data_IF_059789125352
#
_entry.id   IF_059789125352
#
_cell.length_a   1.000
_cell.length_b   1.000
_cell.length_c   1.000
_cell.angle_alpha   90.00
_cell.angle_beta   90.00
_cell.angle_gamma   90.00
#
_symmetry.space_group_name_H-M   'P 1'
#
loop_
_entity.id
_entity.type
_entity.pdbx_description
1 polymer ?
#
# COMPACT_ATOMS: atom_id res chain seq x y z
N UNK A 1 -51.13 -29.54 15.56
CA UNK A 1 -50.84 -29.01 14.14
C UNK A 1 -50.28 -27.66 14.29
N UNK A 2 -49.49 -27.37 14.20
CA UNK A 2 -48.74 -25.61 13.61
C UNK A 2 -49.49 -24.38 13.77
N UNK A 3 -48.91 -23.24 14.16
CA UNK A 3 -47.48 -22.83 14.16
C UNK A 3 -47.04 -21.60 14.98
N UNK A 4 -46.04 -21.83 15.86
CA UNK A 4 -45.04 -21.07 16.27
C UNK A 4 -44.33 -20.34 15.00
N UNK A 5 -45.07 -18.82 14.84
CA UNK A 5 -44.13 -18.13 13.95
C UNK A 5 -43.55 -17.54 14.99
N UNK A 6 -42.15 -18.07 15.05
CA UNK A 6 -40.75 -17.14 15.87
C UNK A 6 -40.55 -15.84 14.77
N UNK A 7 -40.81 -14.97 15.77
CA UNK A 7 -40.45 -13.43 15.56
C UNK A 7 -38.93 -13.83 15.04
N UNK A 8 -39.11 -13.76 13.35
CA UNK A 8 -37.66 -13.30 12.86
C UNK A 8 -37.19 -11.92 13.45
N UNK A 9 -36.52 -12.00 14.63
CA UNK A 9 -35.72 -11.04 15.34
C UNK A 9 -34.98 -10.79 13.79
N UNK A 10 -35.04 -9.48 13.40
CA UNK A 10 -34.44 -8.82 12.19
C UNK A 10 -32.82 -8.93 12.75
N UNK A 11 -32.08 -10.04 12.26
CA UNK A 11 -30.55 -9.43 12.56
C UNK A 11 -30.66 -8.52 12.29
N UNK A 12 -30.31 -7.74 13.28
CA UNK A 12 -29.80 -6.38 13.36
C UNK A 12 -28.51 -6.02 12.26
N UNK A 13 -28.55 -5.55 11.05
CA UNK A 13 -27.11 -5.29 10.02
C UNK A 13 -26.18 -4.82 11.09
N UNK A 14 -26.33 -4.38 12.08
CA UNK A 14 -25.58 -4.51 13.41
C UNK A 14 -24.40 -5.79 13.59
N UNK A 15 -24.65 -6.60 13.15
CA UNK A 15 -23.99 -8.03 13.37
C UNK A 15 -22.82 -8.18 12.17
N UNK A 16 -22.93 -7.30 11.11
CA UNK A 16 -22.05 -7.23 9.83
C UNK A 16 -20.79 -6.51 9.94
N UNK A 17 -19.90 -7.48 11.27
CA UNK A 17 -18.71 -6.86 11.04
C UNK A 17 -17.90 -7.49 12.46
N UNK A 18 -17.57 -8.95 12.91
CA UNK A 18 -17.23 -8.80 14.30
C UNK A 18 -15.54 -8.25 14.29
N UNK A 19 -14.86 -8.38 13.21
CA UNK A 19 -13.30 -7.75 13.50
C UNK A 19 -13.03 -6.53 12.64
N UNK A 20 -13.13 -6.08 14.33
CA UNK A 20 -12.01 -4.42 13.66
C UNK A 20 -11.66 -4.09 12.81
N UNK A 21 -10.76 -3.17 12.09
CA UNK A 21 -9.60 -2.85 11.60
C UNK A 21 -8.49 -3.24 12.00
N UNK A 22 -8.24 -2.90 13.33
CA UNK A 22 -6.54 -3.51 13.83
C UNK A 22 -6.28 -5.28 14.11
N UNK A 23 -7.95 -5.42 14.45
CA UNK A 23 -7.95 -7.10 14.32
C UNK A 23 -7.83 -7.77 12.94
N UNK A 24 -8.35 -7.15 11.92
CA UNK A 24 -8.15 -7.59 10.47
C UNK A 24 -6.51 -7.65 10.49
N UNK A 25 -6.11 -6.39 10.21
CA UNK A 25 -4.87 -5.62 10.18
C UNK A 25 -3.71 -6.77 11.21
N UNK A 26 -3.64 -7.19 12.29
CA UNK A 26 -3.08 -8.31 12.70
C UNK A 26 -2.98 -9.65 12.32
N UNK A 27 -4.37 -10.25 11.99
CA UNK A 27 -4.52 -11.31 11.58
C UNK A 27 -4.11 -11.53 10.02
N UNK A 28 -3.79 -10.90 9.16
CA UNK A 28 -3.13 -10.47 8.36
C UNK A 28 -1.51 -10.64 8.36
N UNK A 29 -0.71 -9.92 9.09
CA UNK A 29 0.21 -9.92 9.45
C UNK A 29 0.62 -11.46 9.87
N UNK A 30 0.09 -11.95 11.04
CA UNK A 30 -0.07 -13.37 11.07
C UNK A 30 0.02 -14.62 10.51
N UNK A 31 -0.79 -14.38 9.45
CA UNK A 31 -0.78 -15.33 8.42
C UNK A 31 0.34 -15.28 7.06
N UNK A 32 0.82 -13.66 7.08
CA UNK A 32 2.53 -13.29 6.25
C UNK A 32 3.14 -14.37 6.51
N UNK A 33 3.05 -14.11 7.99
CA UNK A 33 4.67 -14.80 9.25
C UNK A 33 4.33 -16.06 8.31
N UNK A 34 2.84 -16.82 8.70
CA UNK A 34 3.04 -17.97 8.68
C UNK A 34 3.21 -18.70 6.94
N UNK A 35 3.42 -17.87 6.29
CA UNK A 35 3.53 -17.97 4.52
C UNK A 35 2.05 -18.70 4.02
N UNK A 36 1.06 -18.09 4.53
CA UNK A 36 -0.20 -18.05 4.20
C UNK A 36 -0.67 -16.81 3.35
N UNK A 37 -0.50 -16.72 2.46
CA UNK A 37 -0.24 -15.58 1.48
C UNK A 37 -1.70 -15.60 0.79
N UNK A 38 -2.49 -16.85 0.50
CA UNK A 38 -3.69 -16.77 -0.27
C UNK A 38 -4.94 -16.20 0.85
N UNK A 39 -4.71 -17.15 1.94
CA UNK A 39 -5.67 -16.56 2.86
C UNK A 39 -5.53 -14.88 3.35
N UNK A 40 -4.64 -14.33 3.44
CA UNK A 40 -3.97 -13.24 3.87
C UNK A 40 -4.90 -12.30 2.63
N UNK A 41 -4.10 -12.50 1.48
CA UNK A 41 -4.91 -12.04 0.37
C UNK A 41 -6.41 -12.52 0.42
N UNK A 42 -7.51 -13.42 0.41
CA UNK A 42 -8.74 -13.14 0.30
C UNK A 42 -9.16 -12.51 2.07
N UNK A 43 -8.60 -12.31 3.08
CA UNK A 43 -8.75 -11.80 4.39
C UNK A 43 -8.29 -10.02 4.21
N UNK A 44 -7.31 -9.91 3.18
CA UNK A 44 -7.42 -8.59 2.86
C UNK A 44 -8.13 -8.17 1.89
N UNK A 45 -8.55 -8.60 0.59
CA UNK A 45 -10.00 -8.63 -0.20
C UNK A 45 -11.46 -8.65 0.70
N UNK A 46 -11.25 -8.90 1.71
CA UNK A 46 -12.87 -8.46 2.40
C UNK A 46 -12.41 -7.48 3.24
N UNK A 47 -11.28 -7.50 3.55
CA UNK A 47 -10.76 -5.83 4.72
C UNK A 47 -11.14 -5.10 4.05
N UNK A 48 -10.57 -4.61 2.26
CA UNK A 48 -10.68 -3.50 2.24
C UNK A 48 -12.32 -3.30 1.60
N UNK A 49 -13.21 -4.54 1.16
CA UNK A 49 -14.66 -4.33 0.93
C UNK A 49 -15.53 -3.76 1.91
N UNK A 50 -15.02 -4.05 3.36
CA UNK A 50 -15.81 -3.37 4.63
C UNK A 50 -15.20 -2.21 4.79
N UNK A 51 -13.97 -1.78 4.92
CA UNK A 51 -13.12 -0.31 5.41
C UNK A 51 -12.50 -0.19 4.34
N UNK A 52 -13.18 0.75 3.18
CA UNK A 52 -12.08 1.00 1.96
C UNK A 52 -11.38 2.53 2.06
N UNK A 53 -11.57 2.83 3.43
CA UNK A 53 -10.90 3.97 4.00
C UNK A 53 -10.32 4.09 5.37
N UNK A 54 -10.22 2.69 5.46
CA UNK A 54 -9.19 2.60 6.28
C UNK A 54 -7.82 2.41 6.74
N UNK A 55 -6.80 3.58 6.88
CA UNK A 55 -5.27 3.97 6.77
C UNK A 55 -5.18 2.32 7.44
N UNK A 56 -5.47 1.80 8.00
CA UNK A 56 -4.86 0.43 8.78
C UNK A 56 -4.58 -0.56 7.45
N UNK A 57 -6.38 -0.49 7.12
CA UNK A 57 -5.98 -1.84 5.81
C UNK A 57 -5.53 -1.72 4.73
N UNK A 58 -5.46 0.26 4.33
CA UNK A 58 -5.08 0.00 3.09
C UNK A 58 -3.33 0.25 3.06
N UNK A 59 -3.06 0.31 4.61
CA UNK A 59 -1.61 0.23 4.70
C UNK A 59 -0.96 -1.38 4.75
N UNK A 60 -1.45 -2.17 5.10
CA UNK A 60 -1.27 -3.58 5.52
C UNK A 60 -1.72 -4.27 3.96
N UNK A 61 -3.13 -3.87 3.26
CA UNK A 61 -3.17 -4.65 2.16
C UNK A 61 -2.11 -4.19 1.02
N UNK A 62 -1.60 -2.99 1.31
CA UNK A 62 -0.53 -2.81 0.16
C UNK A 62 1.08 -3.71 0.63
N UNK A 63 1.33 -4.04 1.97
CA UNK A 63 2.45 -4.44 2.03
C UNK A 63 2.32 -5.98 1.48
N UNK A 64 0.99 -6.27 1.90
CA UNK A 64 0.68 -8.03 1.46
C UNK A 64 0.91 -7.84 -0.09
N UNK A 65 0.71 -6.84 -0.93
CA UNK A 65 0.79 -6.81 -2.41
C UNK A 65 2.26 -6.24 -2.73
N UNK A 66 3.18 -6.00 -2.00
CA UNK A 66 4.59 -6.10 -2.41
C UNK A 66 5.00 -6.95 -1.67
N UNK A 67 4.60 -8.20 -0.44
CA UNK A 67 5.51 -9.17 -0.81
C UNK A 67 4.72 -9.94 -1.94
N UNK A 68 4.13 -9.89 -2.47
CA UNK A 68 3.20 -10.84 -3.65
C UNK A 68 3.90 -10.48 -4.64
N UNK A 69 4.95 -9.13 -4.61
CA UNK A 69 4.81 -8.48 -5.96
C UNK A 69 4.27 -7.85 -6.67
N UNK A 70 2.57 -7.78 -6.21
CA UNK A 70 2.07 -7.52 -6.82
C UNK A 70 1.99 -6.14 -6.95
N UNK A 71 2.98 -5.33 -7.32
CA UNK A 71 3.64 -3.98 -7.52
C UNK A 71 2.41 -2.73 -7.86
N UNK A 72 1.68 -3.42 -9.12
CA UNK A 72 0.40 -2.43 -9.38
C UNK A 72 -0.66 -2.52 -8.56
N UNK A 73 -1.43 -3.37 -8.07
CA UNK A 73 -2.21 -3.17 -6.54
C UNK A 73 -1.65 -2.45 -5.46
N UNK A 74 -0.08 -2.75 -5.12
CA UNK A 74 0.70 -2.20 -3.91
C UNK A 74 0.41 -0.44 -4.25
N UNK A 75 0.46 -0.16 -5.32
CA UNK A 75 0.60 1.11 -6.31
C UNK A 75 -0.57 1.92 -5.63
N UNK A 76 -2.03 1.41 -6.27
CA UNK A 76 -3.18 2.24 -6.23
C UNK A 76 -3.46 2.18 -4.54
N UNK A 77 -3.17 1.15 -3.92
CA UNK A 77 -3.51 1.03 -2.37
C UNK A 77 -2.36 2.45 -1.66
N UNK A 78 -1.13 2.26 -1.87
CA UNK A 78 -0.29 3.80 -1.93
C UNK A 78 -0.64 5.13 -1.78
N UNK A 79 -1.23 5.02 -3.19
CA UNK A 79 -1.43 5.99 -3.91
C UNK A 79 -3.47 6.53 -3.00
N UNK A 80 -3.69 6.19 -2.59
CA UNK A 80 -4.69 6.14 -2.03
C UNK A 80 -4.77 6.39 -0.58
N UNK A 81 -4.05 5.66 0.07
CA UNK A 81 -3.48 5.96 1.60
C UNK A 81 -2.68 7.66 1.88
N UNK A 82 -1.78 7.56 0.81
CA UNK A 82 -1.02 8.79 0.54
C UNK A 82 -2.51 9.96 0.27
N UNK A 83 -3.40 10.16 -0.36
CA UNK A 83 -4.27 10.87 -0.44
C UNK A 83 -5.29 11.22 0.83
N UNK A 84 -5.86 9.75 1.67
CA UNK A 84 -6.31 9.90 2.23
C UNK A 84 -5.81 10.79 3.90
N UNK A 85 -4.35 10.79 4.12
CA UNK A 85 -3.77 11.14 5.24
C UNK A 85 -3.54 12.78 4.92
N UNK A 86 -3.58 13.31 3.72
CA UNK A 86 -3.73 14.24 3.44
C UNK A 86 -2.49 14.96 4.35
N UNK A 87 -0.89 14.97 3.71
CA UNK A 87 -0.31 15.99 4.27
C UNK A 87 0.38 15.11 5.76
N UNK A 88 -0.35 14.28 6.53
CA UNK A 88 0.14 13.59 7.66
C UNK A 88 0.72 12.03 7.32
N UNK A 89 1.27 12.04 5.72
CA UNK A 89 1.72 11.06 5.33
C UNK A 89 3.02 10.23 6.08
N UNK A 90 3.27 9.28 6.92
CA UNK A 90 4.29 8.59 7.57
C UNK A 90 5.41 8.58 6.12
N UNK A 91 6.57 8.85 6.88
CA UNK A 91 7.54 8.38 6.48
C UNK A 91 7.99 7.16 5.40
N UNK A 92 7.75 6.03 6.45
CA UNK A 92 7.72 4.88 5.87
C UNK A 92 6.40 4.76 4.70
N UNK A 93 5.59 4.57 4.84
CA UNK A 93 4.50 5.17 3.20
C UNK A 93 4.95 5.85 2.23
N UNK A 94 5.67 6.71 2.36
CA UNK A 94 6.27 7.60 1.06
C UNK A 94 7.27 6.57 0.94
N UNK A 95 8.65 5.80 1.45
CA UNK A 95 9.23 4.88 1.32
C UNK A 95 8.83 4.00 0.50
N UNK A 96 7.72 2.98 1.15
CA UNK A 96 7.20 1.94 0.37
C UNK A 96 6.55 2.54 -0.97
N UNK A 97 6.14 4.07 -1.28
CA UNK A 97 5.62 4.50 -2.38
C UNK A 97 6.75 4.29 -3.59
N UNK A 98 7.98 5.06 -3.19
CA UNK A 98 9.02 4.97 -4.36
C UNK A 98 9.96 3.60 -4.25
N UNK A 99 9.73 2.90 -3.44
CA UNK A 99 10.23 1.38 -3.37
C UNK A 99 8.97 0.64 -4.90
N UNK A 100 7.60 0.69 -4.52
CA UNK A 100 7.13 0.44 -5.71
C UNK A 100 7.04 0.97 -7.02
N UNK A 101 7.06 2.33 -7.21
CA UNK A 101 7.70 2.80 -8.69
C UNK A 101 8.60 2.05 -8.69
N UNK A 102 9.59 2.25 -8.37
CA UNK A 102 11.01 1.52 -8.79
C UNK A 102 10.54 0.12 -9.11
N UNK A 103 10.22 -0.38 -8.44
CA UNK A 103 9.54 -1.89 -8.87
C UNK A 103 9.13 -1.90 -10.30
N UNK A 104 8.25 -0.65 -10.59
CA UNK A 104 7.56 -0.29 -11.53
C UNK A 104 8.02 -0.51 -12.56
N UNK A 105 9.44 -0.13 -12.81
CA UNK A 105 10.19 0.98 -13.70
C UNK A 105 10.14 2.22 -14.06
N UNK A 106 9.51 2.87 -12.98
CA UNK A 106 9.15 4.59 -13.46
C UNK A 106 9.98 5.39 -11.87
N UNK A 107 11.39 5.05 -12.87
CA UNK A 107 12.35 6.14 -12.03
C UNK A 107 12.04 7.37 -11.93
N UNK A 108 11.46 8.12 -12.94
CA UNK A 108 10.88 9.77 -12.80
C UNK A 108 9.82 9.55 -12.12
N UNK A 109 9.10 8.91 -11.64
CA UNK A 109 7.51 8.78 -10.71
C UNK A 109 8.02 8.61 -9.25
N UNK A 110 9.28 8.52 -9.17
CA UNK A 110 9.73 7.80 -8.09
C UNK A 110 10.56 8.63 -7.34
N UNK A 111 11.54 9.24 -8.65
CA UNK A 111 12.02 10.94 -7.87
C UNK A 111 10.95 11.95 -7.40
N UNK A 112 10.28 11.87 -8.51
CA UNK A 112 8.83 12.61 -7.89
C UNK A 112 8.11 13.01 -6.32
N UNK A 113 8.21 11.50 -5.77
CA UNK A 113 7.25 11.06 -5.13
C UNK A 113 8.44 11.29 -3.58
N UNK A 114 9.62 10.96 -3.86
CA UNK A 114 10.50 11.88 -3.00
C UNK A 114 10.82 12.92 -3.05
N UNK A 115 10.84 13.60 -3.78
CA UNK A 115 11.06 15.45 -3.97
C UNK A 115 9.53 15.77 -3.12
N UNK A 116 8.59 15.23 -3.13
CA UNK A 116 7.35 15.76 -2.64
C UNK A 116 7.31 15.13 -0.87
N UNK A 117 8.06 14.12 -0.76
CA UNK A 117 8.42 14.03 0.61
C UNK A 117 8.79 14.11 1.53
N UNK A 118 10.06 15.59 0.74
CA UNK A 118 10.67 15.68 1.11
C UNK A 118 10.55 17.23 1.99
N UNK A 119 9.52 17.68 0.95
CA UNK A 119 8.85 18.80 1.08
C UNK A 119 7.87 18.75 2.96
N UNK A 120 7.59 17.92 3.19
CA UNK A 120 7.37 17.63 4.95
C UNK A 120 8.42 16.76 5.80
N UNK A 121 9.13 16.34 4.88
CA UNK A 121 10.38 15.87 5.68
C UNK A 121 12.05 16.19 5.59
N UNK A 122 12.06 17.65 5.15
CA UNK A 122 12.80 18.21 4.80
C UNK A 122 14.58 17.37 4.70
N UNK A 123 14.82 16.87 6.25
CA UNK A 123 15.97 16.57 6.75
C UNK A 123 16.29 15.01 6.79
N UNK A 124 14.92 14.44 6.38
CA UNK A 124 15.00 12.76 6.46
C UNK A 124 16.28 12.73 5.77
N UNK A 125 17.38 11.91 6.25
CA UNK A 125 18.26 11.12 5.64
C UNK A 125 17.97 9.61 4.06
N UNK A 126 16.66 9.11 4.82
CA UNK A 126 16.35 8.15 4.25
C UNK A 126 16.29 8.51 2.63
N UNK A 127 14.55 9.79 2.80
CA UNK A 127 14.11 10.36 1.63
C UNK A 127 15.45 10.89 1.04
N UNK A 128 16.50 11.75 1.46
CA UNK A 128 17.36 12.16 0.97
C UNK A 128 18.48 10.93 0.21
N UNK A 129 18.64 10.03 0.63
CA UNK A 129 19.51 8.60 0.28
C UNK A 129 18.63 8.58 -0.93
N UNK A 130 17.16 8.13 -0.64
CA UNK A 130 16.36 7.80 -2.06
C UNK A 130 16.81 8.89 -3.22
N UNK A 131 16.38 9.88 -2.82
CA UNK A 131 16.29 10.54 -3.86
C UNK A 131 17.29 10.91 -4.81
N UNK A 132 18.79 10.81 -3.96
CA UNK A 132 20.38 11.29 -4.33
C UNK A 132 20.50 9.62 -5.55
N UNK A 133 19.97 8.29 -4.93
CA UNK A 133 19.90 6.80 -5.55
C UNK A 133 19.52 7.13 -6.84
N UNK A 134 17.99 7.82 -7.07
CA UNK A 134 17.27 7.96 -8.02
C UNK A 134 17.51 9.27 -9.28
N UNK A 135 18.23 10.03 -8.64
CA UNK A 135 18.73 11.06 -9.46
C UNK A 135 20.47 10.15 -10.25
N UNK A 136 21.19 9.80 -9.48
CA UNK A 136 22.27 8.66 -10.45
C UNK A 136 21.93 8.07 -11.25
N UNK A 137 21.16 7.04 -11.00
CA UNK A 137 20.13 5.92 -12.16
C UNK A 137 19.99 6.91 -13.40
N UNK A 138 18.78 7.93 -12.71
CA UNK A 138 18.56 8.57 -14.21
C UNK A 138 19.27 9.63 -15.01
N UNK A 139 20.57 9.73 -14.76
CA UNK A 139 21.68 10.46 -14.52
C UNK A 139 22.36 9.41 -16.24
N UNK A 140 22.91 8.44 -15.37
CA UNK A 140 22.77 7.09 -16.02
C UNK A 140 22.32 6.58 -17.25
N UNK A 141 21.17 6.61 -17.06
CA UNK A 141 20.18 6.15 -18.04
C UNK A 141 20.60 7.22 -19.19
N UNK A 142 20.74 7.99 -19.29
CA UNK A 142 20.77 9.55 -20.83
C UNK A 142 22.22 9.19 -20.90
N UNK A 143 22.97 9.21 -20.17
CA UNK A 143 24.74 8.69 -20.53
C UNK A 143 24.92 7.26 -21.72
N UNK A 144 24.20 6.17 -21.36
CA UNK A 144 23.15 4.98 -22.30
C UNK A 144 22.54 5.45 -23.38
N UNK A 145 21.83 6.30 -23.10
CA UNK A 145 21.23 6.83 -24.52
C UNK A 145 21.83 7.33 -25.25
N UNK A 146 22.79 8.19 -25.52
CA UNK A 146 23.47 9.23 -25.60
C UNK A 146 24.38 8.40 -26.36
N UNK A 147 25.38 7.84 -26.26
CA UNK A 147 26.28 6.65 -26.74
C UNK A 147 25.67 5.53 -27.83
N UNK A 148 24.08 5.03 -27.31
CA UNK A 148 23.71 3.89 -28.62
C UNK A 148 23.36 5.06 -29.62
N UNK A 149 23.20 6.37 -29.57
CA UNK A 149 22.62 6.90 -30.46
C UNK A 149 23.75 7.64 -32.00
N UNK A 150 24.68 7.64 -31.47
CA UNK A 150 26.35 7.89 -31.81
C UNK A 150 26.87 6.87 -32.64
N UNK A 151 26.41 5.73 -33.62
CA UNK A 151 26.51 4.46 -33.95
C UNK A 151 25.62 4.45 -35.38
#
# INVERSE_FOLDING_TARGET
>A
MIAQASMGRMLSDREVSRFLPDQIRQTIAELVEQNQLALADALSNAGLSLYPQSEEILAISALLAEVRQDWLTAGNLLEQLIDLQDGRTPVATWQHWIRVLRCQCEPVAALHAAECALTIYADNPVLLGEKQSLKALLSNNHAHEAAANTH
#
